data_IF_611112804886
#
_entry.id   IF_611112804886
#
_cell.length_a   1.000
_cell.length_b   1.000
_cell.length_c   1.000
_cell.angle_alpha   90.00
_cell.angle_beta   90.00
_cell.angle_gamma   90.00
#
_symmetry.space_group_name_H-M   'P 1'
#
loop_
_entity.id
_entity.type
_entity.pdbx_description
1 polymer ?
#
# COMPACT_ATOMS: atom_id res chain seq x y z
N UNK A 1 -23.59 -10.58 23.10
CA UNK A 1 -22.60 -10.69 22.90
C UNK A 1 -22.00 -10.61 21.44
N UNK A 2 -21.38 -9.69 21.11
CA UNK A 2 -21.09 -9.39 19.91
C UNK A 2 -19.79 -8.51 19.76
N UNK A 3 -18.69 -8.87 19.62
CA UNK A 3 -16.84 -8.41 18.92
C UNK A 3 -16.88 -9.15 17.96
N UNK A 4 -17.05 -8.50 16.73
CA UNK A 4 -16.24 -8.55 15.60
C UNK A 4 -15.21 -7.50 15.00
N UNK A 5 -15.40 -6.85 15.55
CA UNK A 5 -14.62 -5.23 14.67
C UNK A 5 -13.36 -5.05 14.95
N UNK A 6 -13.41 -5.20 16.10
CA UNK A 6 -11.38 -4.90 16.59
C UNK A 6 -10.15 -5.56 15.97
N UNK A 7 -10.87 -7.00 15.86
CA UNK A 7 -9.61 -7.86 15.10
C UNK A 7 -10.00 -7.15 13.44
N UNK A 8 -10.75 -6.93 12.82
CA UNK A 8 -10.55 -6.96 11.28
C UNK A 8 -9.34 -5.66 10.88
N UNK A 9 -9.40 -4.55 11.21
CA UNK A 9 -7.69 -3.27 10.90
C UNK A 9 -6.46 -3.97 11.31
N UNK A 10 -6.74 -4.69 12.78
CA UNK A 10 -5.24 -4.90 12.78
C UNK A 10 -4.95 -6.17 11.90
N UNK A 11 -6.02 -7.25 12.24
CA UNK A 11 -5.64 -8.24 11.55
C UNK A 11 -5.22 -8.32 9.74
N UNK A 12 -5.59 -7.05 9.43
CA UNK A 12 -5.89 -6.69 7.90
C UNK A 12 -4.10 -6.44 7.79
N UNK A 13 -3.69 -4.87 8.57
CA UNK A 13 -2.27 -4.67 8.54
C UNK A 13 -1.13 -6.40 9.09
N UNK A 14 -1.54 -6.99 10.31
CA UNK A 14 -0.98 -8.02 10.17
C UNK A 14 -0.52 -9.07 8.89
N UNK A 15 -1.57 -9.15 8.12
CA UNK A 15 -2.01 -9.90 7.01
C UNK A 15 -0.98 -8.87 5.94
N UNK A 16 -1.26 -7.89 5.52
CA UNK A 16 -0.54 -6.85 4.61
C UNK A 16 1.35 -7.44 4.92
N UNK A 17 1.43 -7.06 6.02
CA UNK A 17 2.38 -7.30 6.46
C UNK A 17 3.28 -8.46 6.07
N UNK A 18 2.24 -9.90 6.65
CA UNK A 18 2.57 -11.01 6.20
C UNK A 18 2.84 -11.51 4.77
N UNK A 19 2.12 -10.58 3.63
CA UNK A 19 2.11 -10.51 2.39
C UNK A 19 3.25 -10.16 1.97
N UNK A 20 3.73 -8.80 2.33
CA UNK A 20 4.97 -8.08 2.20
C UNK A 20 6.25 -9.13 2.10
N UNK A 21 6.28 -9.53 3.26
CA UNK A 21 7.15 -10.31 4.25
C UNK A 21 7.47 -11.50 3.02
N UNK A 22 6.14 -12.18 2.74
CA UNK A 22 6.45 -13.78 1.61
C UNK A 22 6.96 -12.53 0.06
N UNK A 23 6.54 -12.02 -0.36
CA UNK A 23 6.65 -11.21 -1.65
C UNK A 23 8.41 -10.98 -1.68
N UNK A 24 8.71 -10.32 -0.62
CA UNK A 24 10.41 -10.11 -0.39
C UNK A 24 11.05 -11.34 0.04
N UNK A 25 10.61 -12.08 0.85
CA UNK A 25 11.46 -14.01 0.39
C UNK A 25 11.56 -14.63 -0.61
N UNK A 26 10.37 -14.54 -1.63
CA UNK A 26 10.29 -14.59 -2.92
C UNK A 26 11.35 -14.15 -3.73
N UNK A 27 11.29 -12.73 -3.24
CA UNK A 27 12.09 -11.94 -4.75
C UNK A 27 14.24 -12.04 -3.40
N UNK A 28 14.20 -12.52 -2.76
CA UNK A 28 15.50 -12.65 -2.13
C UNK A 28 16.01 -13.90 -2.48
N UNK A 29 14.95 -14.91 -2.77
CA UNK A 29 15.24 -16.41 -3.37
C UNK A 29 15.42 -16.51 -4.89
N UNK A 30 15.00 -15.64 -5.70
CA UNK A 30 15.21 -15.43 -7.13
C UNK A 30 16.56 -14.45 -7.18
N UNK A 31 17.08 -13.85 -6.37
CA UNK A 31 18.31 -12.88 -6.64
C UNK A 31 19.72 -13.80 -5.88
N UNK A 32 19.02 -14.96 -5.17
CA UNK A 32 20.21 -15.77 -4.76
C UNK A 32 20.42 -16.75 -6.09
N UNK A 33 19.84 -17.03 -6.93
CA UNK A 33 19.39 -17.76 -7.82
C UNK A 33 20.33 -16.84 -9.27
N UNK A 34 20.23 -15.49 -9.19
CA UNK A 34 20.85 -14.66 -10.16
C UNK A 34 22.45 -14.96 -10.53
N UNK A 35 22.46 -14.53 -11.90
CA UNK A 35 24.36 -14.60 -11.43
C UNK A 35 24.85 -13.19 -11.02
N UNK A 36 26.13 -13.09 -10.45
CA UNK A 36 26.48 -11.79 -9.76
C UNK A 36 26.88 -11.01 -10.62
N UNK A 37 27.10 -11.04 -12.25
CA UNK A 37 27.04 -9.61 -13.11
C UNK A 37 25.72 -9.18 -13.49
N UNK A 38 24.57 -9.85 -13.64
CA UNK A 38 22.99 -9.47 -13.87
C UNK A 38 23.00 -8.33 -12.31
N UNK A 39 23.18 -9.03 -11.15
CA UNK A 39 23.26 -7.83 -9.79
C UNK A 39 24.46 -6.66 -10.38
N UNK A 40 25.16 -7.13 -10.14
CA UNK A 40 26.70 -5.98 -10.24
C UNK A 40 26.13 -4.70 -11.29
N UNK A 41 25.29 -5.42 -12.54
CA UNK A 41 24.81 -4.52 -13.79
C UNK A 41 23.68 -3.56 -13.03
N UNK A 42 22.71 -4.27 -12.18
CA UNK A 42 21.35 -3.87 -11.55
C UNK A 42 21.55 -2.75 -11.20
N UNK A 43 22.67 -3.08 -9.80
CA UNK A 43 23.53 -2.01 -8.89
C UNK A 43 23.69 -0.60 -9.63
N UNK A 44 24.42 -1.13 -10.68
CA UNK A 44 25.14 -0.26 -11.56
C UNK A 44 23.72 0.99 -12.03
N UNK A 45 22.77 0.49 -12.48
CA UNK A 45 21.85 1.53 -12.76
C UNK A 45 21.03 2.22 -11.74
N UNK A 46 20.84 1.84 -10.75
CA UNK A 46 20.43 2.76 -8.61
C UNK A 46 21.69 4.11 -9.04
N UNK A 47 23.16 3.74 -9.25
CA UNK A 47 24.60 4.13 -8.98
C UNK A 47 24.44 5.17 -10.07
N UNK A 48 23.78 5.32 -11.07
CA UNK A 48 24.03 5.99 -12.41
C UNK A 48 22.47 7.22 -12.21
N UNK A 49 21.26 6.36 -12.12
CA UNK A 49 20.07 6.96 -12.21
C UNK A 49 19.46 7.11 -10.23
N UNK A 50 19.93 8.07 -9.49
CA UNK A 50 19.45 7.96 -8.14
C UNK A 50 17.88 7.57 -7.89
N UNK A 51 17.15 8.24 -8.89
CA UNK A 51 15.32 8.48 -8.93
C UNK A 51 14.77 7.16 -8.78
N UNK A 52 14.87 6.25 -9.23
CA UNK A 52 14.78 4.94 -9.77
C UNK A 52 14.82 4.22 -8.05
N UNK A 53 15.18 4.58 -7.00
CA UNK A 53 15.30 4.73 -5.32
C UNK A 53 13.24 5.16 -4.84
N UNK A 54 12.84 5.92 -5.78
CA UNK A 54 12.01 6.78 -5.39
C UNK A 54 10.85 6.34 -6.02
N UNK A 55 10.82 5.38 -7.40
CA UNK A 55 9.70 5.14 -8.05
C UNK A 55 9.89 3.37 -8.15
N UNK A 56 11.01 2.95 -7.89
CA UNK A 56 10.84 1.55 -8.16
C UNK A 56 10.45 0.79 -6.74
N UNK A 57 9.41 -0.55 -6.82
CA UNK A 57 9.02 -1.02 -6.02
C UNK A 57 9.34 -1.51 -4.36
N UNK A 58 8.51 -0.89 -3.60
CA UNK A 58 9.37 -1.18 -2.36
C UNK A 58 10.09 -2.48 -1.62
N UNK A 59 9.56 -3.52 -2.55
CA UNK A 59 10.42 -4.81 -2.30
C UNK A 59 11.62 -4.89 -3.39
N UNK A 60 11.67 -4.44 -4.12
CA UNK A 60 12.82 -4.75 -5.40
C UNK A 60 13.96 -3.48 -4.73
N UNK A 61 13.62 -2.65 -3.68
CA UNK A 61 14.71 -1.28 -2.82
C UNK A 61 15.01 -2.31 -1.86
N UNK A 62 14.12 -3.07 -1.19
CA UNK A 62 14.04 -4.02 0.28
C UNK A 62 15.44 -4.99 -0.45
N UNK A 63 15.11 -6.00 -1.07
CA UNK A 63 16.10 -6.64 -1.87
C UNK A 63 17.61 -6.43 -1.95
N UNK A 64 17.31 -4.91 -2.71
CA UNK A 64 18.90 -4.39 -3.28
C UNK A 64 19.53 -3.93 -1.81
N UNK A 65 19.33 -3.19 -0.67
CA UNK A 65 19.94 -3.19 -0.16
C UNK A 65 20.40 -4.34 0.90
N UNK A 66 19.65 -5.51 1.16
CA UNK A 66 19.89 -6.72 1.48
C UNK A 66 20.76 -7.61 0.90
N UNK A 67 20.65 -7.14 -0.06
CA UNK A 67 21.88 -8.51 -1.30
C UNK A 67 22.99 -7.73 -1.04
N UNK A 68 22.64 -6.00 -1.37
CA UNK A 68 24.06 -5.27 -1.28
C UNK A 68 24.79 -5.55 0.43
N UNK A 69 24.02 -5.68 1.50
CA UNK A 69 24.90 -5.77 2.44
C UNK A 69 25.17 -7.24 2.92
N UNK A 70 24.39 -8.67 2.68
CA UNK A 70 24.88 -10.16 2.50
C UNK A 70 25.75 -10.57 1.38
N UNK A 71 26.02 -10.03 0.18
CA UNK A 71 27.24 -9.96 -0.56
C UNK A 71 27.84 -9.15 -1.38
N UNK A 72 28.36 -8.04 -0.85
CA UNK A 72 29.26 -6.98 -0.98
C UNK A 72 30.03 -7.05 -2.11
N UNK A 73 30.66 -8.13 -2.16
CA UNK A 73 31.66 -9.30 -3.17
C UNK A 73 30.84 -9.31 -4.55
N UNK A 74 29.49 -9.39 -4.85
CA UNK A 74 29.19 -9.21 -6.01
C UNK A 74 29.06 -8.23 -6.64
N UNK A 75 29.68 -6.91 -6.16
CA UNK A 75 29.72 -5.86 -7.20
C UNK A 75 30.81 -5.52 -7.23
N UNK A 76 31.52 -5.24 -8.63
CA UNK A 76 33.31 -5.56 -9.14
C UNK A 76 33.80 -3.83 -8.46
N UNK A 77 32.93 -3.18 -8.44
CA UNK A 77 33.70 -1.43 -7.79
C UNK A 77 32.81 -1.26 -6.62
N UNK A 78 33.75 -1.15 -5.88
CA UNK A 78 33.30 -0.76 -4.21
C UNK A 78 33.09 0.89 -3.93
N UNK A 79 33.28 1.34 -5.06
CA UNK A 79 32.57 2.61 -5.39
C UNK A 79 31.29 2.93 -5.58
N UNK A 80 31.02 2.05 -6.37
CA UNK A 80 29.27 2.13 -6.60
C UNK A 80 28.28 1.60 -5.61
N UNK A 81 29.35 0.39 -4.36
CA UNK A 81 28.37 0.49 -3.21
C UNK A 81 27.84 1.45 -2.64
N UNK A 82 29.22 2.11 -2.70
CA UNK A 82 29.31 3.70 -1.87
C UNK A 82 28.29 4.82 -2.23
N UNK A 83 28.43 4.28 -3.55
CA UNK A 83 27.82 5.65 -4.27
C UNK A 83 26.30 5.35 -3.94
N UNK A 84 25.58 3.99 -4.53
CA UNK A 84 24.43 3.27 -3.76
C UNK A 84 23.66 3.72 -2.62
N UNK A 85 24.76 3.53 -1.64
CA UNK A 85 24.38 3.95 -0.10
C UNK A 85 23.96 5.27 0.06
N UNK A 86 24.95 6.30 -0.39
CA UNK A 86 24.61 7.59 -0.40
C UNK A 86 23.65 7.84 -1.10
N UNK A 87 23.20 7.46 -2.43
CA UNK A 87 21.73 7.57 -3.00
C UNK A 87 20.90 7.46 -2.02
N UNK A 88 21.01 5.73 -1.34
CA UNK A 88 19.67 5.49 0.00
C UNK A 88 19.54 6.74 0.70
N UNK A 89 20.35 7.61 1.15
CA UNK A 89 20.27 8.49 2.05
C UNK A 89 19.15 9.50 1.66
N UNK A 90 20.21 10.37 0.44
CA UNK A 90 19.80 11.52 -0.63
C UNK A 90 18.15 10.79 -0.76
N UNK A 91 17.72 10.05 -1.13
CA UNK A 91 16.47 9.90 -2.06
C UNK A 91 15.31 9.46 -1.00
N UNK A 92 16.00 8.49 0.11
CA UNK A 92 14.96 8.03 0.54
C UNK A 92 14.97 8.13 2.38
N UNK A 93 16.09 9.28 2.57
CA UNK A 93 16.04 9.85 3.81
C UNK A 93 16.73 9.28 4.90
N UNK A 94 16.92 9.14 6.12
CA UNK A 94 17.29 8.79 7.10
C UNK A 94 16.56 7.77 7.86
N UNK A 95 15.66 6.63 7.17
CA UNK A 95 15.13 5.46 7.72
C UNK A 95 15.53 4.35 8.31
N UNK A 96 15.08 3.60 8.94
CA UNK A 96 15.71 2.45 9.81
C UNK A 96 16.35 1.57 8.92
N UNK A 97 17.34 1.61 8.74
CA UNK A 97 18.38 0.63 8.30
C UNK A 97 18.01 -1.17 8.94
N UNK A 98 17.98 -0.56 10.54
CA UNK A 98 18.61 -1.68 11.20
C UNK A 98 17.21 -2.53 10.96
N UNK A 99 15.93 -2.11 10.91
CA UNK A 99 14.64 -2.87 10.15
C UNK A 99 14.88 -3.37 9.57
N UNK A 100 15.36 -2.45 8.12
CA UNK A 100 15.04 -3.06 6.99
C UNK A 100 16.28 -4.19 6.94
N UNK A 101 17.02 -4.28 7.64
CA UNK A 101 18.19 -5.51 7.83
C UNK A 101 17.57 -6.53 8.35
N UNK A 102 16.92 -6.65 9.43
CA UNK A 102 16.40 -7.52 10.15
C UNK A 102 15.23 -7.98 10.35
N UNK A 103 14.25 -7.59 9.88
CA UNK A 103 12.97 -8.05 9.90
C UNK A 103 12.06 -7.72 8.37
N UNK A 104 11.88 -8.80 7.68
CA UNK A 104 11.06 -9.20 6.26
C UNK A 104 10.10 -8.34 6.24
N UNK A 105 9.22 -8.65 7.61
CA UNK A 105 7.46 -8.15 7.59
C UNK A 105 7.53 -6.78 7.94
N UNK A 106 8.82 -5.66 8.28
CA UNK A 106 8.81 -4.46 8.46
C UNK A 106 9.65 -3.90 7.53
N UNK A 107 10.52 -4.18 6.64
CA UNK A 107 11.54 -4.13 5.76
C UNK A 107 10.44 -2.93 4.43
N UNK A 108 10.27 -3.94 4.28
CA UNK A 108 8.87 -3.08 2.79
C UNK A 108 7.78 -2.17 3.40
N UNK A 109 7.64 -1.77 4.20
CA UNK A 109 6.82 -0.53 4.90
C UNK A 109 7.64 0.24 5.15
N UNK A 110 8.83 -0.21 5.97
CA UNK A 110 10.09 0.90 6.06
C UNK A 110 10.14 1.80 5.31
N UNK A 111 10.60 1.24 3.90
CA UNK A 111 11.14 1.55 2.44
C UNK A 111 9.53 2.36 1.95
N UNK A 112 8.53 1.69 1.96
CA UNK A 112 7.28 2.47 1.19
C UNK A 112 7.48 3.91 2.31
N UNK A 113 7.52 3.71 3.54
CA UNK A 113 6.96 5.37 4.31
C UNK A 113 8.37 6.27 4.07
N UNK A 114 9.33 5.49 3.83
CA UNK A 114 10.39 6.10 3.35
C UNK A 114 10.47 7.31 1.91
N UNK A 115 9.95 6.24 1.03
CA UNK A 115 9.53 6.40 -0.65
C UNK A 115 8.15 7.96 -0.57
N UNK A 116 7.35 7.49 0.53
CA UNK A 116 5.96 8.47 0.20
C UNK A 116 5.89 8.94 1.71
N UNK A 117 6.49 9.44 2.15
CA UNK A 117 6.54 10.46 3.60
C UNK A 117 4.74 10.64 4.33
N UNK A 118 4.19 11.40 3.46
CA UNK A 118 3.18 12.22 3.50
C UNK A 118 2.07 11.31 3.47
N UNK A 119 2.30 10.06 2.84
CA UNK A 119 1.50 9.18 2.47
C UNK A 119 1.31 8.59 4.03
N UNK A 120 2.56 8.04 4.23
CA UNK A 120 2.88 7.41 5.49
C UNK A 120 1.83 8.06 7.01
N UNK A 121 2.33 9.43 6.92
CA UNK A 121 1.98 10.57 7.71
C UNK A 121 0.37 10.13 8.11
N UNK A 122 -0.52 10.86 6.50
CA UNK A 122 -1.54 10.19 6.81
C UNK A 122 -2.39 9.09 7.32
N UNK A 123 -1.38 7.74 6.73
CA UNK A 123 -2.19 6.30 7.01
C UNK A 123 -2.06 6.33 8.45
N UNK A 124 -1.12 6.53 8.97
CA UNK A 124 -0.65 6.06 10.39
C UNK A 124 -1.92 7.69 11.22
N UNK A 125 -1.87 8.98 10.75
CA UNK A 125 -3.08 9.50 11.12
C UNK A 125 -4.82 9.01 11.67
N UNK A 126 -4.95 8.61 10.67
CA UNK A 126 -5.98 7.80 10.10
C UNK A 126 -6.35 6.29 11.14
N UNK A 127 -4.92 5.77 11.09
CA UNK A 127 -4.74 4.23 12.14
C UNK A 127 -5.44 4.94 13.18
N UNK A 128 -4.35 6.01 14.05
CA UNK A 128 -4.53 6.53 14.92
C UNK A 128 -5.78 6.87 15.32
N UNK A 129 -6.77 7.43 14.39
CA UNK A 129 -8.19 8.18 14.56
C UNK A 129 -9.13 6.85 14.84
N UNK A 130 -8.77 5.90 14.16
CA UNK A 130 -9.76 4.52 14.16
C UNK A 130 -9.39 4.03 15.54
N UNK A 131 -8.22 3.94 16.11
CA UNK A 131 -8.25 3.30 17.25
C UNK A 131 -8.97 3.92 18.50
N UNK A 132 -8.68 5.33 18.47
CA UNK A 132 -9.03 6.42 19.49
C UNK A 132 -10.68 6.51 18.87
N UNK A 133 -11.00 6.36 17.71
CA UNK A 133 -12.97 6.26 17.69
C UNK A 133 -13.04 4.80 17.96
N UNK A 134 -12.43 3.91 18.08
CA UNK A 134 -13.08 2.49 18.96
C UNK A 134 -12.54 2.53 20.90
N UNK A 135 -12.35 3.28 21.02
CA UNK A 135 -11.49 3.86 22.52
C UNK A 135 -13.27 4.36 22.82
N UNK A 136 -13.76 5.59 21.88
CA UNK A 136 -14.94 6.56 22.43
C UNK A 136 -15.76 5.33 22.46
N UNK A 137 -16.21 4.92 21.28
CA UNK A 137 -17.38 3.99 21.20
C UNK A 137 -17.47 3.22 22.52
N UNK A 138 -16.58 2.51 23.16
CA UNK A 138 -16.38 1.74 24.55
C UNK A 138 -16.84 2.55 25.68
N UNK A 139 -16.65 3.86 25.35
CA UNK A 139 -16.87 4.45 26.91
C UNK A 139 -18.12 5.16 26.68
N UNK A 140 -18.48 6.19 25.49
CA UNK A 140 -19.49 6.80 25.17
C UNK A 140 -20.80 5.93 24.77
N UNK A 141 -20.72 4.65 24.19
CA UNK A 141 -21.43 4.05 22.99
C UNK A 141 -22.19 4.69 22.07
N UNK A 142 -21.66 5.67 21.30
CA UNK A 142 -21.56 6.67 20.20
C UNK A 142 -21.64 5.44 19.24
N UNK A 143 -21.44 5.97 17.85
CA UNK A 143 -21.91 4.69 16.56
C UNK A 143 -20.27 5.29 15.78
N UNK A 144 -19.23 3.92 15.61
CA UNK A 144 -17.78 4.16 14.98
C UNK A 144 -17.99 4.89 14.26
N UNK A 145 -18.62 5.15 13.17
CA UNK A 145 -18.52 6.02 11.71
C UNK A 145 -18.43 7.73 12.55
N UNK A 146 -19.20 7.84 13.98
CA UNK A 146 -19.44 9.19 13.99
C UNK A 146 -18.14 9.18 15.12
N UNK A 147 -17.59 8.44 16.47
CA UNK A 147 -16.61 8.52 16.83
C UNK A 147 -15.22 9.08 15.65
N UNK A 148 -14.89 8.05 14.56
CA UNK A 148 -14.20 8.45 13.61
C UNK A 148 -14.14 9.15 12.88
N UNK A 149 -15.51 9.60 12.17
CA UNK A 149 -15.27 11.06 11.39
C UNK A 149 -14.72 11.96 12.30
N UNK A 150 -15.23 12.30 13.85
CA UNK A 150 -14.43 13.28 14.93
C UNK A 150 -13.34 13.17 14.90
N UNK A 151 -12.99 12.21 15.03
CA UNK A 151 -11.20 12.02 15.36
C UNK A 151 -10.42 12.39 13.90
N UNK A 152 -10.60 12.12 13.12
CA UNK A 152 -9.92 12.76 11.62
C UNK A 152 -10.49 14.16 11.00
N UNK A 153 -11.71 14.79 12.32
CA UNK A 153 -11.64 15.90 11.94
C UNK A 153 -10.68 16.69 12.39
N UNK A 154 -10.23 16.35 14.17
CA UNK A 154 -9.44 16.55 15.55
C UNK A 154 -8.30 17.05 14.87
N UNK A 155 -7.62 15.82 13.90
CA UNK A 155 -6.94 15.76 13.11
C UNK A 155 -6.54 16.86 11.60
N UNK A 156 -7.40 17.14 11.41
CA UNK A 156 -7.43 18.00 10.30
C UNK A 156 -7.46 16.95 9.17
N UNK A 157 -7.92 15.74 9.10
CA UNK A 157 -7.61 14.74 7.91
C UNK A 157 -8.90 15.01 6.90
N UNK A 158 -10.37 15.61 7.69
CA UNK A 158 -11.64 15.73 6.88
C UNK A 158 -12.19 16.50 7.86
N UNK A 159 -13.11 17.79 6.80
CA UNK A 159 -13.71 18.14 7.52
C UNK A 159 -15.11 17.85 7.66
N UNK A 160 -15.58 18.10 9.03
CA UNK A 160 -17.46 17.39 9.47
C UNK A 160 -18.54 18.40 9.50
N UNK A 161 -17.87 20.01 8.38
CA UNK A 161 -19.25 21.24 8.80
C UNK A 161 -20.20 20.46 7.69
N UNK A 162 -21.61 20.28 8.32
CA UNK A 162 -22.58 19.90 7.37
C UNK A 162 -22.86 21.23 6.19
N UNK A 163 -22.44 22.15 6.29
CA UNK A 163 -22.26 23.28 5.09
C UNK A 163 -21.46 22.87 3.95
N UNK A 164 -20.46 21.73 4.12
CA UNK A 164 -19.81 21.31 3.24
C UNK A 164 -19.66 20.06 3.15
N UNK A 165 -20.74 19.71 3.35
CA UNK A 165 -20.79 18.09 2.70
C UNK A 165 -21.02 16.79 3.78
N UNK A 166 -21.46 16.14 4.23
CA UNK A 166 -21.52 14.44 5.05
C UNK A 166 -20.14 13.93 4.82
N UNK A 167 -19.38 13.89 5.53
CA UNK A 167 -17.79 13.68 5.95
C UNK A 167 -17.87 12.09 5.50
N UNK A 168 -18.79 10.80 5.55
CA UNK A 168 -18.90 9.94 4.46
C UNK A 168 -20.12 9.89 4.04
N UNK A 169 -20.28 9.90 2.64
CA UNK A 169 -21.27 9.30 1.72
C UNK A 169 -22.03 7.69 2.02
N UNK A 170 -22.83 7.75 2.28
CA UNK A 170 -23.29 6.81 2.50
C UNK A 170 -23.39 5.62 1.40
N UNK A 171 -22.38 4.41 1.59
CA UNK A 171 -22.33 3.60 0.74
C UNK A 171 -23.52 2.80 0.89
N UNK A 172 -24.78 2.53 0.77
CA UNK A 172 -25.62 2.13 0.33
C UNK A 172 -25.22 0.20 0.18
N UNK A 173 -24.68 -0.32 1.04
CA UNK A 173 -24.42 -1.65 0.98
C UNK A 173 -25.42 -2.49 0.46
N UNK A 174 -25.90 -2.39 -0.92
CA UNK A 174 -26.98 -2.88 -1.95
C UNK A 174 -27.01 -4.69 -0.88
N UNK A 175 -28.00 -4.92 -0.72
CA UNK A 175 -28.28 -6.38 0.17
C UNK A 175 -28.06 -7.09 -1.42
N UNK A 176 -26.96 -8.05 -1.06
CA UNK A 176 -26.58 -8.92 -2.20
C UNK A 176 -27.06 -10.05 -1.72
N UNK A 177 -28.68 -10.15 -1.51
CA UNK A 177 -29.15 -11.69 -1.87
C UNK A 177 -30.87 -11.02 -2.31
N UNK A 178 -30.96 -11.25 -3.89
CA UNK A 178 -31.75 -12.21 -4.39
C UNK A 178 -31.71 -11.74 -5.99
N UNK A 179 -31.73 -12.70 -6.83
CA UNK A 179 -32.00 -12.74 -8.46
C UNK A 179 -31.15 -12.82 -9.04
N UNK A 180 -31.05 -14.36 -9.20
CA UNK A 180 -30.44 -15.01 -10.74
C UNK A 180 -31.77 -15.46 -11.25
N UNK A 181 -32.02 -15.06 -11.92
CA UNK A 181 -33.29 -15.16 -13.15
C UNK A 181 -34.67 -15.11 -12.99
N UNK A 182 -35.32 -14.36 -13.96
CA UNK A 182 -36.18 -14.64 -14.98
C UNK A 182 -37.01 -13.37 -15.78
N UNK A 183 -36.06 -13.66 -16.61
CA UNK A 183 -36.40 -12.77 -17.66
C UNK A 183 -37.70 -13.09 -18.21
N UNK A 184 -38.89 -12.35 -17.92
CA UNK A 184 -40.42 -12.62 -18.44
C UNK A 184 -40.83 -11.28 -18.54
N UNK A 185 -41.22 -10.38 -19.18
CA UNK A 185 -41.12 -10.79 -20.67
C UNK A 185 -41.61 -9.83 -21.83
N UNK A 186 -42.21 -9.60 -23.03
CA UNK A 186 -43.03 -8.65 -23.77
C UNK A 186 -41.73 -7.78 -24.54
N UNK A 187 -41.25 -8.44 -25.72
CA UNK A 187 -40.70 -7.27 -27.11
C UNK A 187 -39.92 -8.19 -28.62
N UNK A 188 -41.13 -8.85 -28.78
CA UNK A 188 -40.78 -9.86 -30.28
C UNK A 188 -40.92 -9.01 -30.91
N UNK A 189 -40.10 -7.89 -31.89
CA UNK A 189 -40.40 -8.05 -33.06
C UNK A 189 -39.45 -7.91 -33.74
N UNK A 190 -39.17 -8.53 -35.45
CA UNK A 190 -38.26 -8.87 -36.17
C UNK A 190 -38.52 -7.65 -37.38
N UNK A 191 -37.78 -6.39 -36.89
CA UNK A 191 -37.49 -5.61 -37.98
C UNK A 191 -36.27 -5.77 -38.90
N UNK A 192 -36.47 -6.73 -39.74
CA UNK A 192 -35.32 -6.53 -41.10
C UNK A 192 -35.84 -5.30 -41.93
N UNK A 193 -35.38 -4.49 -42.02
CA UNK A 193 -35.44 -3.52 -43.22
C UNK A 193 -33.99 -2.55 -43.28
N UNK A 194 -33.26 -3.18 -44.19
CA UNK A 194 -32.25 -2.26 -44.87
C UNK A 194 -33.43 -1.61 -46.08
N UNK A 195 -33.10 -0.33 -45.76
CA UNK A 195 -32.87 0.70 -46.88
C UNK A 195 -32.17 1.76 -46.40
N UNK A 196 -31.09 1.93 -47.61
CA UNK A 196 -30.23 2.82 -47.70
C UNK A 196 -30.70 4.25 -48.29
N UNK A 197 -30.32 5.21 -48.30
CA UNK A 197 -29.50 6.46 -49.22
C UNK A 197 -28.94 7.35 -48.09
N UNK A 198 -27.93 7.88 -49.11
CA UNK A 198 -27.40 8.61 -49.70
C UNK A 198 -26.17 9.19 -48.92
N UNK A 199 -24.57 9.65 -48.52
CA UNK A 199 -24.14 9.93 -50.17
C UNK A 199 -23.05 8.60 -50.47
#
# INVERSE_FOLDING_TARGET
MTQPAVNDSRNMMIALARRDASDLDQAEQAIARTDPMRFNHWVAQFADDPTMLRTAAPVEVAVLLRTLDAHPGWVDNPRTIHQVRANFVDQLGDFDHQVVRGSRAHAVDTIRQAQNPDLATFRAGVLTALDQAHQDVARTGSSIQTAFANRLAERGLITTDPELGEPFEHIQLGSRAAGLDRTQGAGWEPSAQLRGIAR
#
